data_IF_222256999223
#
_entry.id   IF_222256999223
#
_cell.length_a   1.000
_cell.length_b   1.000
_cell.length_c   1.000
_cell.angle_alpha   90.00
_cell.angle_beta   90.00
_cell.angle_gamma   90.00
#
_symmetry.space_group_name_H-M   'P 1'
#
loop_
_entity.id
_entity.type
_entity.pdbx_description
1 polymer ?
#
# COMPACT_ATOMS: atom_id res chain seq x y z
N UNK A 1 -11.12 4.35 -29.19
CA UNK A 1 -11.65 4.41 -28.43
C UNK A 1 -11.04 3.90 -26.92
N UNK A 2 -10.00 4.84 -26.30
CA UNK A 2 -9.02 5.14 -25.59
C UNK A 2 -9.97 3.96 -24.30
N UNK A 3 -9.86 2.70 -24.28
CA UNK A 3 -9.92 2.15 -22.47
C UNK A 3 -9.08 2.33 -21.31
N UNK A 4 -9.47 3.45 -21.28
CA UNK A 4 -8.81 3.96 -19.89
C UNK A 4 -8.75 3.57 -18.68
N UNK A 5 -8.81 1.94 -18.60
CA UNK A 5 -9.33 1.48 -17.35
C UNK A 5 -8.48 2.04 -16.25
N UNK A 6 -9.30 2.78 -15.53
CA UNK A 6 -9.13 2.94 -14.00
C UNK A 6 -8.77 2.36 -13.02
N UNK A 7 -7.78 1.58 -13.04
CA UNK A 7 -7.65 0.04 -12.16
C UNK A 7 -6.94 0.76 -11.29
N UNK A 8 -7.25 1.74 -10.55
CA UNK A 8 -7.34 2.58 -9.42
C UNK A 8 -8.19 1.75 -8.37
N UNK A 9 -8.33 0.25 -8.67
CA UNK A 9 -8.73 -0.73 -7.74
C UNK A 9 -8.64 -1.01 -6.35
N UNK A 10 -6.57 -0.50 -6.27
CA UNK A 10 -6.01 -0.55 -5.12
C UNK A 10 -5.50 0.20 -4.41
N UNK A 11 -5.13 0.67 -3.41
CA UNK A 11 -4.49 1.46 -3.31
C UNK A 11 -2.82 0.84 -2.61
N UNK A 12 -1.46 2.02 -2.93
CA UNK A 12 -0.62 1.30 -2.78
C UNK A 12 0.46 1.93 -2.19
N UNK A 13 1.29 1.01 -0.94
CA UNK A 13 2.12 1.49 0.12
C UNK A 13 3.09 1.07 -0.08
N UNK A 14 4.60 2.56 -0.28
CA UNK A 14 5.66 2.10 -0.19
C UNK A 14 5.68 2.60 1.50
N UNK A 15 6.65 0.66 2.04
CA UNK A 15 7.33 0.80 3.26
C UNK A 15 8.60 0.98 3.19
N UNK A 16 9.26 1.70 3.38
CA UNK A 16 10.33 1.55 4.19
C UNK A 16 11.05 0.81 5.11
N UNK A 17 12.13 0.45 4.96
CA UNK A 17 12.31 -0.71 6.57
C UNK A 17 13.83 -0.62 6.58
N UNK A 18 14.44 -0.93 7.75
CA UNK A 18 15.69 -1.71 7.82
C UNK A 18 15.78 -2.86 7.06
N UNK A 19 17.06 -2.91 6.23
CA UNK A 19 17.21 -3.97 5.31
C UNK A 19 17.54 -5.00 6.25
N UNK A 20 18.20 -4.82 7.24
CA UNK A 20 18.23 -6.21 8.25
C UNK A 20 17.41 -6.50 8.96
N UNK A 21 15.86 -5.92 8.25
CA UNK A 21 15.02 -6.61 9.11
C UNK A 21 13.62 -6.72 7.93
N UNK A 22 13.93 -6.90 6.64
CA UNK A 22 12.77 -6.84 5.63
C UNK A 22 12.11 -8.03 5.91
N UNK A 23 12.93 -9.60 5.92
CA UNK A 23 11.90 -10.44 6.21
C UNK A 23 11.49 -10.88 7.32
N UNK A 24 12.00 -10.27 8.73
CA UNK A 24 10.81 -10.25 9.53
C UNK A 24 9.45 -9.23 9.50
N UNK A 25 9.76 -7.77 9.07
CA UNK A 25 8.24 -6.91 8.17
C UNK A 25 7.82 -7.47 7.10
N UNK A 26 8.12 -8.21 6.30
CA UNK A 26 7.21 -9.32 5.53
C UNK A 26 6.80 -10.06 6.13
N UNK A 27 7.35 -11.04 6.84
CA UNK A 27 6.71 -12.10 7.42
C UNK A 27 5.55 -11.91 8.49
N UNK A 28 5.99 -10.35 9.10
CA UNK A 28 4.71 -9.88 10.16
C UNK A 28 3.99 -9.82 9.29
N UNK A 29 3.70 -8.72 8.41
CA UNK A 29 3.13 -8.30 6.85
C UNK A 29 2.11 -9.44 6.24
N UNK A 30 2.39 -10.13 6.24
CA UNK A 30 1.59 -11.73 5.86
C UNK A 30 0.72 -12.21 6.70
N UNK A 31 1.79 -12.26 8.16
CA UNK A 31 0.56 -12.98 9.06
C UNK A 31 -0.79 -12.12 9.43
N UNK A 32 -0.34 -10.61 9.07
CA UNK A 32 -1.19 -9.93 10.03
C UNK A 32 -2.41 -9.71 8.67
N UNK A 33 -1.86 -9.66 7.24
CA UNK A 33 -3.04 -10.22 5.73
C UNK A 33 -3.81 -11.11 6.30
N UNK A 34 -3.49 -12.20 6.85
CA UNK A 34 -4.14 -13.38 6.73
C UNK A 34 -4.98 -13.26 8.38
N UNK A 35 -5.58 -12.49 8.58
CA UNK A 35 -6.12 -12.08 9.92
C UNK A 35 -7.13 -11.06 9.53
N UNK A 36 -8.47 -11.34 9.15
CA UNK A 36 -9.58 -10.86 8.51
C UNK A 36 -9.77 -9.81 9.64
N UNK A 37 -9.83 -10.01 10.84
CA UNK A 37 -9.89 -8.60 11.62
C UNK A 37 -8.58 -7.61 11.99
N UNK A 38 -7.41 -7.85 10.89
CA UNK A 38 -6.30 -6.67 11.09
C UNK A 38 -6.81 -5.73 9.73
N UNK A 39 -6.41 -4.80 10.13
CA UNK A 39 -6.25 -3.62 9.29
C UNK A 39 -5.51 -3.77 7.93
N UNK A 40 -4.51 -4.53 8.14
CA UNK A 40 -3.93 -5.38 7.05
C UNK A 40 -5.09 -6.77 6.17
N UNK A 41 -6.04 -6.97 6.45
CA UNK A 41 -6.53 -7.82 6.11
C UNK A 41 -6.07 -7.14 4.05
N UNK A 42 -6.38 -8.67 3.35
CA UNK A 42 -6.19 -8.24 2.27
C UNK A 42 -4.96 -7.86 1.23
N UNK A 43 -3.95 -7.20 2.32
CA UNK A 43 -2.59 -6.19 1.82
C UNK A 43 -1.68 -7.61 1.19
N UNK A 44 -1.54 -7.20 0.16
CA UNK A 44 -0.79 -7.98 -0.89
C UNK A 44 0.47 -7.41 -0.89
N UNK A 45 1.63 -8.38 -1.04
CA UNK A 45 3.12 -7.67 -1.14
C UNK A 45 2.81 -7.77 -2.69
N UNK A 46 3.40 -6.89 -3.09
CA UNK A 46 3.85 -6.65 -4.58
C UNK A 46 5.49 -7.18 -4.79
N UNK A 47 6.30 -6.29 -4.44
CA UNK A 47 7.87 -6.62 -4.47
C UNK A 47 8.82 -5.41 -3.67
N UNK A 48 9.64 -5.35 -4.13
CA UNK A 48 10.81 -4.31 -3.55
C UNK A 48 10.42 -2.83 -4.83
N UNK A 49 10.64 -1.69 -4.39
CA UNK A 49 10.56 -0.37 -4.87
C UNK A 49 11.35 0.12 -5.46
N UNK A 50 11.83 -0.60 -7.64
CA UNK A 50 13.10 -0.57 -7.97
C UNK A 50 14.12 -1.60 -7.45
N UNK A 51 15.08 -1.21 -7.34
CA UNK A 51 16.76 -1.76 -6.98
C UNK A 51 16.81 -1.36 -5.39
N UNK A 52 16.05 -0.83 -4.44
CA UNK A 52 15.94 -0.73 -3.11
C UNK A 52 15.51 -1.92 -2.38
N UNK A 53 16.28 -2.35 -2.04
CA UNK A 53 15.93 -3.58 -0.92
C UNK A 53 15.38 -3.65 0.19
N UNK A 54 15.00 -2.27 0.47
CA UNK A 54 15.23 -1.52 1.51
C UNK A 54 13.33 -0.81 1.58
N UNK A 55 13.18 -1.19 0.41
CA UNK A 55 11.49 -0.56 0.36
C UNK A 55 10.86 -1.86 -0.31
N UNK A 56 9.75 -1.99 0.66
CA UNK A 56 8.55 -3.07 0.42
C UNK A 56 7.49 -2.34 -0.48
N UNK A 57 7.06 -2.84 -1.25
CA UNK A 57 5.91 -1.94 -1.82
C UNK A 57 4.60 -3.49 -1.34
N UNK A 58 3.42 -2.89 -0.86
CA UNK A 58 2.36 -3.32 -0.95
C UNK A 58 0.91 -3.05 -1.53
N UNK A 59 0.18 -3.64 -1.83
CA UNK A 59 -1.47 -3.47 -2.16
C UNK A 59 -2.42 -3.75 -1.39
N UNK A 60 -3.48 -2.78 -1.36
CA UNK A 60 -4.74 -3.33 -0.82
C UNK A 60 -5.88 -2.62 -2.05
N UNK A 61 -7.02 -3.78 -1.62
CA UNK A 61 -8.35 -3.59 -2.38
C UNK A 61 -8.95 -2.23 -1.98
N UNK A 62 -9.28 -1.45 -2.87
CA UNK A 62 -10.62 -0.44 -2.31
C UNK A 62 -11.40 -1.03 -1.92
N UNK A 63 -12.18 -0.75 -1.06
CA UNK A 63 -14.06 -1.19 -0.94
C UNK A 63 -14.61 -0.64 -2.52
N UNK A 64 -14.82 -1.57 -3.21
CA UNK A 64 -15.80 -1.36 -4.10
C UNK A 64 -17.47 -0.63 -3.80
N UNK A 65 -17.56 -0.60 -2.38
CA UNK A 65 -18.40 0.39 -2.10
C UNK A 65 -18.34 1.93 -2.07
N UNK A 66 -19.08 2.31 -3.09
CA UNK A 66 -19.54 4.12 -3.47
C UNK A 66 -18.42 4.99 -3.71
N UNK A 67 -17.83 5.61 -5.23
CA UNK A 67 -17.06 6.41 -4.91
C UNK A 67 -16.99 8.05 -4.46
N UNK A 68 -17.99 7.77 -3.42
CA UNK A 68 -18.85 8.98 -2.38
C UNK A 68 -17.79 9.08 -1.12
N UNK A 69 -17.42 7.43 -0.89
CA UNK A 69 -17.03 7.28 0.88
C UNK A 69 -15.76 7.47 0.93
N UNK A 70 -15.47 8.54 0.60
CA UNK A 70 -13.96 8.72 0.65
C UNK A 70 -12.96 8.75 2.23
N UNK A 71 -14.30 9.24 3.28
CA UNK A 71 -13.97 8.79 4.42
C UNK A 71 -14.03 7.61 4.92
N UNK A 72 -14.30 6.16 4.32
CA UNK A 72 -13.84 4.97 4.93
C UNK A 72 -12.56 4.51 3.89
N UNK A 73 -12.16 5.25 2.65
CA UNK A 73 -10.70 5.00 2.06
C UNK A 73 -9.71 5.45 3.23
N UNK A 74 -10.14 7.04 3.34
CA UNK A 74 -8.75 7.27 4.24
C UNK A 74 -9.03 6.53 5.41
N UNK A 75 -9.97 6.57 6.19
CA UNK A 75 -9.84 5.72 7.99
C UNK A 75 -9.09 4.29 7.62
N UNK A 76 -9.42 3.85 6.67
CA UNK A 76 -8.81 2.47 6.23
C UNK A 76 -7.01 2.62 6.02
N UNK A 77 -6.71 3.63 5.02
CA UNK A 77 -5.61 4.03 4.87
C UNK A 77 -4.80 4.24 5.33
N UNK A 78 -4.88 5.00 6.67
CA UNK A 78 -4.50 5.65 8.00
C UNK A 78 -4.53 4.62 8.98
N UNK A 79 -5.33 3.42 9.32
CA UNK A 79 -5.45 2.18 10.20
C UNK A 79 -4.35 1.25 9.42
N UNK A 80 -4.33 1.08 8.31
CA UNK A 80 -2.90 0.69 7.80
C UNK A 80 -1.27 1.24 7.83
N UNK A 81 -1.69 2.32 7.55
CA UNK A 81 -0.06 3.61 7.77
C UNK A 81 0.10 3.06 9.19
N UNK A 82 -0.66 3.30 10.05
CA UNK A 82 -0.61 3.06 11.37
C UNK A 82 0.11 1.55 11.75
N UNK A 83 -0.88 0.34 11.48
CA UNK A 83 -0.27 -0.78 11.24
C UNK A 83 1.18 -0.90 11.47
N UNK A 84 1.35 -0.85 9.80
CA UNK A 84 2.73 -0.91 9.30
C UNK A 84 4.01 -0.06 10.07
N UNK A 85 3.34 1.22 10.79
CA UNK A 85 4.77 2.29 11.34
C UNK A 85 4.67 1.41 12.85
N UNK A 86 3.95 0.55 12.96
CA UNK A 86 3.61 0.05 14.24
C UNK A 86 4.54 -1.04 14.41
N UNK A 87 4.94 -1.75 13.01
CA UNK A 87 6.16 -3.11 12.47
C UNK A 87 7.73 -2.47 13.35
N UNK A 88 8.50 -3.57 13.77
CA UNK A 88 9.36 -3.38 14.12
C UNK A 88 10.13 -2.98 13.00
N UNK A 89 11.13 -1.92 12.41
CA UNK A 89 12.30 -2.19 11.36
C UNK A 89 11.57 -1.67 10.29
N UNK A 90 10.32 -1.27 10.49
CA UNK A 90 9.70 -0.13 9.69
C UNK A 90 10.31 1.49 9.85
N UNK A 91 11.04 2.13 8.74
CA UNK A 91 11.60 3.23 8.85
C UNK A 91 10.21 4.66 8.77
N UNK A 92 9.35 3.73 7.51
CA UNK A 92 8.56 5.10 7.22
C UNK A 92 7.61 4.46 5.98
N UNK A 93 6.56 4.89 6.17
CA UNK A 93 5.51 4.39 5.06
C UNK A 93 4.46 5.29 4.49
N UNK A 94 4.24 5.16 3.67
CA UNK A 94 3.94 6.73 2.13
C UNK A 94 2.57 5.59 1.19
N UNK A 95 1.96 6.25 0.92
CA UNK A 95 0.39 5.78 0.13
C UNK A 95 0.96 6.45 -1.23
N UNK A 96 1.15 5.47 -1.94
CA UNK A 96 1.27 6.35 -3.27
C UNK A 96 0.09 6.30 -4.40
N UNK A 97 -0.58 7.21 -4.16
CA UNK A 97 -1.94 7.27 -4.77
C UNK A 97 -1.01 7.54 -6.38
N UNK A 98 -1.59 6.97 -7.03
CA UNK A 98 -1.63 6.83 -8.38
C UNK A 98 -1.67 8.45 -9.55
N UNK A 99 -2.71 9.20 -8.65
CA UNK A 99 -2.75 10.35 -8.81
C UNK A 99 -1.94 11.09 -9.22
N UNK A 100 -1.49 11.74 -10.89
CA UNK A 100 -0.63 12.52 -11.27
C UNK A 100 0.89 12.18 -11.96
N UNK A 101 0.83 10.76 -12.06
CA UNK A 101 2.05 10.85 -13.64
C UNK A 101 1.58 10.59 -15.08
N UNK A 102 -0.06 11.14 -15.21
CA UNK A 102 -0.65 11.35 -16.77
C UNK A 102 -0.68 12.97 -17.11
N UNK A 103 0.07 13.76 -16.51
CA UNK A 103 0.34 15.54 -16.77
C UNK A 103 1.82 16.02 -16.60
N UNK A 104 2.44 15.25 -17.62
CA UNK A 104 3.62 16.10 -18.08
C UNK A 104 4.36 15.71 -19.23
N UNK A 105 3.90 15.03 -20.02
CA UNK A 105 4.19 14.18 -21.53
C UNK A 105 3.32 14.99 -22.01
N UNK A 106 3.11 16.35 -22.46
CA UNK A 106 2.32 17.51 -23.12
C UNK A 106 3.84 17.91 -23.55
N UNK A 107 4.30 17.52 -24.94
CA UNK A 107 5.45 18.18 -25.48
C UNK A 107 4.78 19.41 -26.97
#
# INVERSE_FOLDING_TARGET
>A
MVHNYSLDTHTYFDVKIRPERADQVLAWTQAAAQDESSALAGVEYVGHVGELTNHLLYRVPKPQDDPNDDGLEEQRNKHVVDTLSAVQGVLQVDIQTLRQRAKRDEL
#
